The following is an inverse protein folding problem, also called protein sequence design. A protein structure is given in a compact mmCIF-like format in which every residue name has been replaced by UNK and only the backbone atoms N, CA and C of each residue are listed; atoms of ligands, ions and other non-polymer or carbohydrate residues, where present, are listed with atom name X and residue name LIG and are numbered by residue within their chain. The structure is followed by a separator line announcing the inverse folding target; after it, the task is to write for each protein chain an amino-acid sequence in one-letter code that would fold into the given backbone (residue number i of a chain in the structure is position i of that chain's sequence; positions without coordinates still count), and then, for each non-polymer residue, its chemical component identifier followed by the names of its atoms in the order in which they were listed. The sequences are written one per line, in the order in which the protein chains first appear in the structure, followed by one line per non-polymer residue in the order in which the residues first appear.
data_IF_185217401051
#
_entry.id   IF_185217401051
#
_cell.length_a   1.000
_cell.length_b   1.000
_cell.length_c   1.000
_cell.angle_alpha   90.00
_cell.angle_beta   90.00
_cell.angle_gamma   90.00
#
_symmetry.space_group_name_H-M   'P 1'
#
loop_
_entity.id
_entity.type
_entity.pdbx_description
1 polymer ?
#
# COMPACT_ATOMS: atom_id res chain seq x y z
N UNK A 1 25.21 -2.70 9.62
CA UNK A 1 24.59 -3.65 10.37
C UNK A 1 23.19 -4.25 9.93
N UNK A 2 22.40 -4.70 9.29
CA UNK A 2 20.96 -4.98 9.48
C UNK A 2 20.54 -5.52 10.95
N UNK A 3 19.18 -4.37 11.32
CA UNK A 3 17.94 -5.02 11.99
C UNK A 3 17.95 -6.46 11.90
N UNK A 4 17.43 -7.58 13.01
CA UNK A 4 16.89 -8.47 12.79
C UNK A 4 15.14 -8.29 12.34
N UNK A 5 14.69 -9.06 11.51
CA UNK A 5 13.31 -8.51 10.80
C UNK A 5 12.60 -9.15 12.35
N UNK A 6 11.45 -8.39 12.38
CA UNK A 6 10.21 -8.82 13.76
C UNK A 6 10.06 -10.23 13.04
N UNK A 7 9.68 -11.18 14.32
CA UNK A 7 9.06 -12.61 14.20
C UNK A 7 7.61 -12.68 14.76
N UNK A 8 6.70 -13.31 14.18
CA UNK A 8 5.62 -13.00 14.54
C UNK A 8 4.86 -14.79 15.14
N UNK A 9 4.81 -15.40 16.35
CA UNK A 9 4.61 -16.15 16.55
C UNK A 9 3.01 -17.16 16.17
N UNK A 10 2.61 -17.77 15.13
CA UNK A 10 1.74 -17.96 14.60
C UNK A 10 1.27 -19.03 15.63
N UNK A 11 -0.46 -19.46 16.15
CA UNK A 11 -0.69 -20.16 16.58
C UNK A 11 -0.54 -21.58 16.70
N UNK A 12 -0.25 -22.06 15.40
CA UNK A 12 0.48 -23.23 15.42
C UNK A 12 1.85 -23.78 15.91
N UNK A 13 2.68 -23.01 16.51
CA UNK A 13 4.21 -22.63 16.87
C UNK A 13 4.83 -22.82 16.12
N UNK A 14 4.91 -22.81 14.41
CA UNK A 14 5.81 -22.46 13.69
C UNK A 14 6.26 -21.50 13.31
N UNK A 15 7.73 -20.84 13.78
CA UNK A 15 8.45 -20.09 13.00
C UNK A 15 8.34 -19.53 11.82
N UNK A 16 7.21 -18.81 11.63
CA UNK A 16 6.93 -18.06 10.10
C UNK A 16 8.40 -16.91 10.29
N UNK A 17 9.10 -16.27 9.44
CA UNK A 17 9.23 -15.24 9.25
C UNK A 17 8.12 -14.06 9.10
N UNK A 18 8.14 -13.07 10.33
CA UNK A 18 7.06 -11.84 10.18
C UNK A 18 7.26 -11.52 9.12
N UNK A 19 6.43 -11.65 8.32
CA UNK A 19 6.33 -10.67 6.50
C UNK A 19 7.06 -9.75 6.56
N UNK A 20 8.15 -9.45 5.70
CA UNK A 20 8.73 -8.07 5.61
C UNK A 20 7.66 -7.39 5.66
N UNK A 21 6.28 -7.22 5.28
CA UNK A 21 5.14 -6.11 5.40
C UNK A 21 4.37 -6.67 5.86
N UNK A 22 3.53 -5.54 6.96
CA UNK A 22 1.90 -5.75 7.21
C UNK A 22 1.11 -5.15 6.35
N UNK A 23 -0.14 -5.56 6.21
CA UNK A 23 -1.08 -4.83 5.89
C UNK A 23 -1.90 -4.13 6.84
N UNK A 24 -2.68 -3.31 6.80
CA UNK A 24 -3.39 -2.54 7.75
C UNK A 24 -5.00 -2.05 7.05
N UNK A 25 -5.88 -2.83 6.42
CA UNK A 25 -6.93 -2.74 6.40
C UNK A 25 -7.61 -1.56 6.42
N UNK A 26 -8.11 -0.51 6.41
CA UNK A 26 -8.82 0.49 6.75
C UNK A 26 -10.84 0.37 6.46
N UNK A 27 -10.34 0.20 4.87
CA UNK A 27 -11.89 0.30 4.15
C UNK A 27 -12.35 -0.64 3.71
N UNK A 28 -11.62 -1.78 3.23
CA UNK A 28 -11.50 -3.51 2.73
C UNK A 28 -11.06 -4.30 3.46
N UNK A 29 -10.87 -5.45 2.77
CA UNK A 29 -10.55 -7.05 3.21
C UNK A 29 -8.91 -6.73 2.67
N UNK A 30 -8.30 -7.22 3.85
CA UNK A 30 -6.62 -7.29 3.49
C UNK A 30 -6.31 -7.90 2.27
N UNK A 31 -7.25 -8.91 1.30
CA UNK A 31 -6.73 -9.48 0.18
C UNK A 31 -7.06 -8.63 -0.82
N UNK A 32 -7.81 -7.95 -0.53
CA UNK A 32 -8.54 -6.66 -1.48
C UNK A 32 -6.98 -5.61 -1.49
N UNK A 33 -7.01 -5.28 -0.36
CA UNK A 33 -5.65 -4.14 0.12
C UNK A 33 -4.55 -4.79 -0.84
N UNK A 34 -3.82 -6.38 -0.76
CA UNK A 34 -2.79 -6.45 -1.12
C UNK A 34 -3.08 -6.31 -2.39
N UNK A 35 -3.84 -6.47 -3.42
CA UNK A 35 -4.20 -6.64 -4.80
C UNK A 35 -4.37 -4.63 -5.46
N UNK A 36 -5.05 -3.84 -4.50
CA UNK A 36 -4.47 -2.53 -4.80
C UNK A 36 -3.12 -2.13 -4.11
N UNK A 37 -1.86 -2.94 -3.54
CA UNK A 37 -1.14 -2.65 -3.84
C UNK A 37 -0.12 -2.73 -5.14
N UNK A 38 -0.83 -4.45 -5.35
CA UNK A 38 0.43 -5.17 -6.17
C UNK A 38 -0.38 -3.95 -7.59
N UNK A 39 -1.51 -3.39 -7.82
CA UNK A 39 -1.31 -2.57 -9.22
C UNK A 39 -0.56 -1.58 -8.82
N UNK A 40 -0.93 -0.88 -7.68
CA UNK A 40 -0.03 0.53 -7.32
C UNK A 40 1.30 0.73 -7.76
N UNK A 41 1.96 -0.18 -7.93
CA UNK A 41 3.14 -0.39 -7.98
C UNK A 41 3.95 -1.13 -8.87
N UNK A 42 2.93 -1.81 -10.16
CA UNK A 42 3.15 -2.03 -11.55
C UNK A 42 4.27 -1.47 -12.37
N UNK A 43 3.90 -0.41 -12.50
CA UNK A 43 5.14 0.54 -13.57
C UNK A 43 6.26 1.27 -12.40
N UNK A 44 6.27 1.34 -11.17
CA UNK A 44 7.43 1.33 -10.23
C UNK A 44 8.55 0.47 -10.27
N UNK A 45 9.97 0.52 -11.23
CA UNK A 45 11.00 0.18 -10.72
C UNK A 45 12.17 -0.25 -9.54
N UNK A 46 11.54 0.50 -8.78
CA UNK A 46 12.44 0.44 -7.47
C UNK A 46 12.14 -0.90 -6.64
N UNK A 47 13.47 -1.24 -6.47
CA UNK A 47 13.66 -2.12 -5.61
C UNK A 47 13.06 -2.17 -4.32
N UNK A 48 12.08 -1.51 -3.62
CA UNK A 48 10.90 -1.40 -2.51
C UNK A 48 9.45 -1.77 -3.33
N UNK A 49 9.42 -1.55 -4.44
CA UNK A 49 8.41 -1.57 -5.33
C UNK A 49 8.22 -3.03 -5.82
N UNK A 50 8.99 -3.27 -5.92
CA UNK A 50 9.65 -5.07 -6.58
C UNK A 50 9.32 -6.15 -5.15
N UNK A 51 9.32 -5.58 -3.81
CA UNK A 51 9.33 -6.21 -2.88
C UNK A 51 7.92 -6.29 -2.50
N UNK A 52 7.46 -5.22 -2.68
CA UNK A 52 6.22 -4.65 -2.00
C UNK A 52 4.99 -5.48 -3.53
N UNK A 53 5.22 -5.79 -4.32
CA UNK A 53 4.65 -6.65 -5.47
C UNK A 53 4.43 -8.26 -5.45
N UNK A 54 6.22 -8.73 -5.12
CA UNK A 54 6.10 -9.91 -4.53
C UNK A 54 5.19 -10.62 -3.47
N UNK A 55 5.30 -9.44 -2.38
CA UNK A 55 4.39 -9.97 -1.09
C UNK A 55 2.80 -9.97 -0.88
N UNK A 56 2.78 -8.72 -2.15
CA UNK A 56 1.38 -8.58 -2.21
C UNK A 56 0.60 -9.78 -3.10
N UNK A 57 1.61 -9.91 -3.97
CA UNK A 57 1.05 -11.20 -5.01
C UNK A 57 0.46 -12.23 -4.16
N UNK A 58 1.33 -12.52 -3.16
CA UNK A 58 1.84 -13.87 -2.73
C UNK A 58 0.01 -14.23 -1.80
N UNK A 59 -0.29 -12.91 -1.39
CA UNK A 59 -1.76 -12.77 -0.30
C UNK A 59 -3.00 -12.21 -1.31
N UNK A 60 -2.74 -11.94 -2.60
CA UNK A 60 -4.16 -11.47 -3.40
C UNK A 60 -4.22 -12.52 -4.27
N UNK A 61 -3.56 -14.16 -3.58
CA UNK A 61 -4.31 -15.57 -4.76
C UNK A 61 -4.61 -15.99 -5.22
N UNK A 62 -6.10 -15.35 -5.09
CA UNK A 62 -7.82 -15.15 -5.19
C UNK A 62 -8.62 -14.74 -5.68
N UNK A 63 -7.94 -14.07 -6.82
CA UNK A 63 -8.72 -12.38 -6.94
C UNK A 63 -8.55 -12.13 -7.91
N UNK A 64 -9.93 -11.61 -9.24
CA UNK A 64 -10.07 -11.62 -10.36
C UNK A 64 -9.48 -10.16 -10.95
N UNK A 65 -9.19 -9.22 -10.04
CA UNK A 65 -9.02 -7.61 -10.30
C UNK A 65 -8.27 -7.47 -11.60
N UNK A 66 -7.30 -8.14 -11.86
CA UNK A 66 -7.11 -8.86 -13.63
C UNK A 66 -7.91 -8.60 -14.54
N UNK A 67 -9.22 -9.01 -14.49
CA UNK A 67 -9.93 -9.24 -15.45
C UNK A 67 -10.48 -7.89 -15.88
N UNK A 68 -10.06 -6.67 -16.83
CA UNK A 68 -10.25 -5.26 -16.99
C UNK A 68 -9.60 -4.24 -16.71
N UNK A 69 -8.73 -4.48 -15.59
CA UNK A 69 -7.87 -3.09 -15.48
C UNK A 69 -6.44 -3.41 -16.66
N UNK A 70 -6.94 -2.76 -17.48
CA UNK A 70 -6.86 -1.92 -18.59
C UNK A 70 -5.77 -0.36 -17.65
N UNK A 71 -4.41 -0.61 -17.60
CA UNK A 71 -3.37 0.24 -17.48
C UNK A 71 -3.28 1.34 -18.01
N UNK A 72 -3.47 2.34 -17.58
CA UNK A 72 -3.64 3.37 -18.86
C UNK A 72 -1.93 4.41 -18.66
N UNK A 73 -2.04 4.54 -17.02
CA UNK A 73 -0.67 5.04 -16.95
C UNK A 73 -0.51 4.72 -15.95
N UNK A 74 1.42 4.63 -15.59
CA UNK A 74 2.03 4.67 -14.35
C UNK A 74 2.85 5.97 -13.74
N UNK A 75 2.62 6.62 -12.84
CA UNK A 75 3.63 7.56 -12.55
C UNK A 75 4.45 7.36 -11.59
N UNK A 76 5.54 7.28 -12.05
CA UNK A 76 7.60 7.75 -11.16
C UNK A 76 7.28 8.82 -10.55
N UNK A 77 8.18 8.90 -9.24
CA UNK A 77 8.42 9.81 -8.64
C UNK A 77 9.80 10.51 -8.83
N UNK A 78 9.64 11.92 -9.31
CA UNK A 78 11.07 12.89 -8.71
C UNK A 78 10.02 14.11 -7.60
N UNK A 79 10.77 14.09 -6.47
CA UNK A 79 10.83 15.34 -5.50
C UNK A 79 10.80 15.52 -4.41
N UNK A 80 12.16 15.42 -3.91
CA UNK A 80 12.32 15.36 -2.45
C UNK A 80 11.26 15.42 -1.23
N UNK A 81 10.65 14.53 -1.00
CA UNK A 81 9.70 14.27 0.06
C UNK A 81 8.29 13.95 0.38
N UNK A 82 7.90 13.16 -0.77
CA UNK A 82 6.39 12.72 -1.15
C UNK A 82 6.42 11.70 -2.22
N UNK A 83 6.70 10.79 -1.85
CA UNK A 83 6.61 9.16 -2.78
C UNK A 83 5.18 8.99 -2.63
N UNK A 84 4.69 9.30 -3.96
CA UNK A 84 3.96 8.71 -4.35
C UNK A 84 3.90 7.86 -6.23
N UNK A 85 3.19 6.55 -6.05
CA UNK A 85 3.36 5.83 -7.16
C UNK A 85 1.74 5.31 -7.28
N UNK A 86 1.64 4.59 -9.04
CA UNK A 86 0.00 4.10 -9.03
C UNK A 86 -0.73 4.09 -10.25
N UNK A 87 -1.53 3.30 -10.86
CA UNK A 87 -2.40 3.43 -11.81
C UNK A 87 -3.63 4.10 -11.78
N UNK A 88 -3.65 4.41 -13.20
CA UNK A 88 -4.89 4.82 -13.60
C UNK A 88 -5.81 3.22 -14.77
N UNK A 89 -6.96 3.13 -13.70
CA UNK A 89 -7.80 2.37 -14.48
C UNK A 89 -8.86 2.67 -15.53
N UNK A 90 -9.54 2.00 -16.54
CA UNK A 90 -9.52 2.42 -17.37
C UNK A 90 -11.54 2.72 -17.19
N UNK A 91 -11.63 2.83 -15.97
CA UNK A 91 -13.10 3.11 -15.50
C UNK A 91 -13.12 4.82 -15.24
N UNK A 92 -11.79 5.68 -15.21
CA UNK A 92 -11.37 6.63 -14.83
C UNK A 92 -11.04 6.24 -12.87
N UNK A 93 -10.78 5.36 -12.82
CA UNK A 93 -10.42 4.95 -11.12
C UNK A 93 -8.94 5.03 -11.25
N UNK A 94 -8.48 6.07 -10.19
CA UNK A 94 -6.80 5.85 -9.83
C UNK A 94 -6.65 5.27 -8.36
N UNK A 95 -5.51 4.52 -8.72
CA UNK A 95 -5.22 4.08 -7.48
C UNK A 95 -3.96 4.35 -7.08
N UNK A 96 -3.96 4.81 -5.80
CA UNK A 96 -2.16 5.48 -5.67
C UNK A 96 -1.40 5.21 -4.18
N UNK A 97 -0.17 4.46 -4.68
CA UNK A 97 0.46 4.54 -2.84
C UNK A 97 1.35 5.35 -2.69
N UNK A 98 1.30 5.56 -1.12
CA UNK A 98 2.52 6.89 -1.08
C UNK A 98 2.84 6.98 0.30
N UNK A 99 3.87 7.65 0.79
CA UNK A 99 3.68 8.54 2.16
C UNK A 99 2.58 9.37 2.28
N UNK A 100 2.38 8.91 3.81
CA UNK A 100 1.34 9.39 4.31
C UNK A 100 0.62 10.88 3.89
N UNK A 101 1.87 12.08 3.58
CA UNK A 101 1.67 13.44 3.47
C UNK A 101 1.68 13.32 1.82
N UNK A 102 2.23 12.49 0.74
CA UNK A 102 1.89 12.62 -0.52
C UNK A 102 0.31 11.81 -0.89
N UNK A 103 -0.17 11.00 -0.18
CA UNK A 103 -0.87 10.33 -0.40
C UNK A 103 -2.24 11.49 0.28
N UNK A 104 -2.15 12.49 1.35
CA UNK A 104 -3.08 12.90 1.94
C UNK A 104 -3.23 14.51 0.94
N UNK A 105 -2.36 14.84 0.51
CA UNK A 105 -2.16 15.91 -0.74
C UNK A 105 -3.01 15.15 -2.31
N UNK A 106 -2.59 14.40 -2.42
CA UNK A 106 -3.22 13.83 -3.54
C UNK A 106 -5.02 13.51 -3.73
N UNK A 107 -5.14 13.19 -2.30
CA UNK A 107 -6.50 12.87 -2.06
C UNK A 107 -7.26 13.99 -1.79
N UNK A 108 -6.82 15.38 -1.34
CA UNK A 108 -7.27 16.60 -1.11
C UNK A 108 -7.34 17.12 -2.41
N UNK A 109 -6.84 16.61 -3.36
CA UNK A 109 -6.75 17.52 -4.77
C UNK A 109 -8.13 16.95 -5.57
N UNK A 110 -8.15 15.75 -5.31
CA UNK A 110 -9.43 14.98 -5.94
C UNK A 110 -10.87 15.08 -4.84
N UNK A 111 -10.54 15.81 -4.46
CA UNK A 111 -11.91 15.94 -3.37
C UNK A 111 -11.85 15.24 -2.40
N UNK A 112 -10.82 14.38 -1.43
CA UNK A 112 -10.78 13.22 -0.66
C UNK A 112 -10.00 13.05 0.53
N UNK A 113 -10.48 12.44 1.37
CA UNK A 113 -9.68 12.77 2.62
C UNK A 113 -9.17 11.22 3.46
N UNK A 114 -8.27 11.01 4.24
CA UNK A 114 -8.05 9.67 4.92
C UNK A 114 -9.16 9.75 6.28
N UNK A 115 -9.62 8.61 6.19
CA UNK A 115 -10.53 8.05 7.34
C UNK A 115 -9.96 8.04 8.55
N UNK A 116 -11.00 8.29 9.38
CA UNK A 116 -10.71 8.06 10.43
C UNK A 116 -9.31 7.09 11.14
N UNK A 117 -10.04 5.91 10.80
CA UNK A 117 -9.27 4.86 11.08
C UNK A 117 -7.62 4.69 10.35
N UNK A 118 -7.47 5.65 9.03
CA UNK A 118 -6.27 5.61 8.95
C UNK A 118 -5.71 6.65 9.69
N UNK A 119 -6.12 7.84 10.05
CA UNK A 119 -5.25 8.48 11.12
C UNK A 119 -4.68 8.01 12.43
N UNK A 120 -5.60 7.43 13.17
CA UNK A 120 -5.62 6.34 14.18
C UNK A 120 -4.29 5.51 14.10
N UNK A 121 -4.68 4.67 13.13
CA UNK A 121 -3.19 3.69 12.60
C UNK A 121 -2.01 4.62 12.44
N UNK A 122 -1.84 5.53 11.74
CA UNK A 122 -0.83 6.58 11.00
C UNK A 122 -0.36 7.09 12.46
N UNK A 123 -1.35 7.28 13.61
CA UNK A 123 -0.73 7.95 14.97
C UNK A 123 -0.15 6.97 15.78
N UNK A 124 -0.54 5.39 15.14
CA UNK A 124 -0.07 5.10 16.63
C UNK A 124 1.01 4.49 15.73
N UNK A 125 1.83 4.65 14.86
CA UNK A 125 2.73 4.57 14.02
C UNK A 125 3.87 5.37 14.03
N UNK A 126 3.49 6.20 14.17
CA UNK A 126 4.49 7.68 14.30
C UNK A 126 5.00 6.80 15.26
N UNK A 127 5.50 6.94 16.42
CA UNK A 127 6.09 6.64 17.67
C UNK A 127 7.20 5.16 17.27
N UNK A 128 6.75 4.27 16.27
CA UNK A 128 7.60 2.93 16.22
C UNK A 128 8.56 3.15 14.86
N UNK A 129 8.84 4.06 14.50
CA UNK A 129 9.97 4.44 13.70
C UNK A 129 9.67 3.53 12.46
N UNK A 130 8.65 3.19 12.17
CA UNK A 130 8.86 2.21 11.02
C UNK A 130 8.22 3.29 9.65
N UNK A 131 8.49 2.70 8.59
CA UNK A 131 7.95 3.36 7.48
C UNK A 131 6.64 2.75 7.14
N UNK A 132 5.87 3.92 7.10
CA UNK A 132 4.18 3.53 6.55
C UNK A 132 3.97 4.35 4.88
N UNK A 133 3.25 3.51 4.48
CA UNK A 133 2.61 3.72 3.03
C UNK A 133 1.24 3.79 3.41
N UNK A 134 0.89 4.34 2.60
CA UNK A 134 -1.05 4.43 2.73
C UNK A 134 -1.22 4.00 1.38
N UNK A 135 -2.15 2.92 0.66
CA UNK A 135 -3.06 3.22 -0.44
C UNK A 135 -4.31 3.70 -0.40
N UNK A 136 -4.30 4.61 -1.78
CA UNK A 136 -5.39 5.24 -1.33
C UNK A 136 -6.38 4.72 -3.05
N UNK A 137 -7.94 4.83 -3.10
CA UNK A 137 -8.65 4.64 -4.30
C UNK A 137 -9.24 6.18 -4.45
N UNK A 138 -9.61 6.77 -5.64
CA UNK A 138 -9.94 7.78 -5.61
C UNK A 138 -10.68 8.91 -4.48
N UNK A 139 -10.79 8.63 -3.64
CA UNK A 139 -11.37 10.01 -2.50
C UNK A 139 -11.06 9.37 -1.22
N UNK A 140 -10.91 8.00 -1.72
CA UNK A 140 -10.20 7.60 0.14
C UNK A 140 -9.33 6.19 0.30
N UNK A 141 -8.70 6.46 1.36
CA UNK A 141 -7.88 5.63 1.85
C UNK A 141 -8.19 4.37 2.05
N UNK A 142 -7.82 2.96 1.58
CA UNK A 142 -7.93 1.79 1.63
C UNK A 142 -7.01 0.78 2.38
N UNK A 143 -5.99 1.90 2.93
CA UNK A 143 -5.00 0.97 3.84
C UNK A 143 -4.02 1.54 4.51
N UNK A 144 -3.18 0.81 5.15
CA UNK A 144 -1.90 1.36 5.19
C UNK A 144 -1.08 0.14 5.03
N UNK A 145 0.28 0.33 4.22
CA UNK A 145 1.37 -0.47 4.87
C UNK A 145 2.52 -0.43 5.32
N UNK A 146 2.92 -1.76 6.00
CA UNK A 146 4.11 -1.45 7.16
C UNK A 146 5.47 -1.70 6.34
N UNK A 147 6.62 -1.46 6.30
CA UNK A 147 7.84 -2.24 6.15
C UNK A 147 9.28 -1.74 7.15
#
# INVERSE_FOLDING_TARGET
MSAPAPVIFVADGTLAEAPRWQLWPTTVLPSLLAQFVCLSVLGNSSPLADSLFNDARERARHIELAKGARLVRSELLEGNGAALSGVDLASNRKVRIGTPEAVREWLSAEGGSLSAQAHEVLDLLSDAYRRVLVVADQKSDLGVVIY
#
